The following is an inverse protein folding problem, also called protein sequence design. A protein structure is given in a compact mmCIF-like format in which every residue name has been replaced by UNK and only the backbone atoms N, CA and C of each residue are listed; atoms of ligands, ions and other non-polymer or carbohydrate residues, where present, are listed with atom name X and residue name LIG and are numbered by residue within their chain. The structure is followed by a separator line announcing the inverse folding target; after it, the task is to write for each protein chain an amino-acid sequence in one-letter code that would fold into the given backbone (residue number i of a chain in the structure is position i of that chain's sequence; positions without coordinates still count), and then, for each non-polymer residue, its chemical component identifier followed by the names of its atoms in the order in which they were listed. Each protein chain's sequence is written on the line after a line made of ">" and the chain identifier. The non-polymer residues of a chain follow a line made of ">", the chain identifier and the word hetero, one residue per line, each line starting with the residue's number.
data_IF_265928577608
#
_entry.id   IF_265928577608
#
_cell.length_a   1.000
_cell.length_b   1.000
_cell.length_c   1.000
_cell.angle_alpha   90.00
_cell.angle_beta   90.00
_cell.angle_gamma   90.00
#
_symmetry.space_group_name_H-M   'P 1'
#
loop_
_entity.id
_entity.type
_entity.pdbx_description
1 polymer ?
#
# COMPACT_ATOMS: atom_id res chain seq x y z
N UNK A 1 7.58 -10.90 13.34
CA UNK A 1 8.29 -9.98 13.76
C UNK A 1 8.36 -8.97 12.64
N UNK A 2 7.87 -7.37 12.88
CA UNK A 2 7.23 -6.43 11.67
C UNK A 2 8.52 -6.04 10.80
N UNK A 3 7.96 -5.49 10.14
CA UNK A 3 8.86 -5.07 8.89
C UNK A 3 10.18 -4.31 9.01
N UNK A 4 11.45 -4.53 9.53
CA UNK A 4 12.49 -3.99 9.76
C UNK A 4 12.66 -2.66 8.33
N UNK A 5 12.19 -2.39 7.39
CA UNK A 5 12.33 -1.35 6.63
C UNK A 5 10.82 -0.42 6.26
N UNK A 6 10.86 0.60 5.78
CA UNK A 6 9.52 1.40 5.49
C UNK A 6 8.75 0.88 4.19
N UNK A 7 7.54 0.70 4.18
CA UNK A 7 6.67 0.35 3.31
C UNK A 7 6.50 1.89 2.31
N UNK A 8 7.12 1.72 1.38
CA UNK A 8 7.00 2.80 0.23
C UNK A 8 5.74 2.80 -0.70
N UNK A 9 5.10 3.50 -0.82
CA UNK A 9 3.88 3.58 -1.71
C UNK A 9 4.03 4.70 -2.85
N UNK A 10 4.46 4.62 -3.78
CA UNK A 10 4.72 5.31 -4.65
C UNK A 10 3.00 5.98 -5.59
N UNK A 11 3.51 7.40 -6.55
CA UNK A 11 2.09 7.88 -6.97
C UNK A 11 1.23 6.69 -7.92
N UNK A 12 0.14 7.07 -7.85
CA UNK A 12 -0.62 6.07 -8.72
C UNK A 12 0.03 6.48 -10.20
N UNK A 13 -0.12 4.98 -10.59
CA UNK A 13 0.45 4.56 -12.25
C UNK A 13 -0.51 4.93 -12.98
N UNK A 14 -0.80 4.87 -14.49
CA UNK A 14 -1.67 5.62 -15.35
C UNK A 14 -2.96 4.32 -15.37
N UNK A 15 -2.56 3.31 -15.12
CA UNK A 15 -3.72 2.40 -14.72
C UNK A 15 -4.59 2.34 -13.48
N UNK A 16 -4.13 3.61 -12.31
CA UNK A 16 -4.91 3.71 -11.42
C UNK A 16 -4.18 2.66 -10.07
N UNK A 17 -3.50 1.79 -10.43
CA UNK A 17 -2.78 0.89 -9.46
C UNK A 17 -1.25 1.84 -8.62
N UNK A 18 -0.99 1.19 -7.45
CA UNK A 18 0.09 2.09 -6.85
C UNK A 18 1.14 1.34 -6.66
N UNK A 19 2.33 1.07 -6.62
CA UNK A 19 3.43 0.34 -6.63
C UNK A 19 4.23 0.38 -5.31
N UNK A 20 3.72 -0.98 -4.71
CA UNK A 20 4.38 -1.10 -3.02
C UNK A 20 5.59 -1.52 -2.99
N UNK A 21 6.59 -1.25 -2.37
CA UNK A 21 7.54 -1.66 -1.52
C UNK A 21 7.92 -1.93 -0.84
N UNK A 22 9.19 -2.68 -0.16
CA UNK A 22 9.51 -2.61 1.36
C UNK A 22 11.28 -2.60 1.20
N UNK A 23 11.48 -1.42 1.52
CA UNK A 23 12.90 -1.28 1.37
C UNK A 23 13.28 -1.68 -0.33
N UNK A 24 14.10 -2.73 -0.44
CA UNK A 24 14.65 -3.06 -1.81
C UNK A 24 13.99 -3.70 -2.95
N UNK A 25 12.51 -4.64 -1.85
CA UNK A 25 11.84 -5.18 -2.68
C UNK A 25 10.11 -5.27 -2.92
N UNK A 26 10.17 -4.91 -4.16
CA UNK A 26 8.70 -4.98 -4.59
C UNK A 26 7.56 -6.25 -4.57
N UNK A 27 6.56 -5.39 -3.97
CA UNK A 27 5.52 -6.60 -3.73
C UNK A 27 4.57 -6.40 -4.53
N UNK A 28 4.46 -5.34 -5.01
CA UNK A 28 3.37 -5.67 -5.93
C UNK A 28 2.72 -4.52 -6.63
N UNK A 29 1.47 -4.35 -7.21
CA UNK A 29 0.67 -3.00 -7.87
C UNK A 29 -1.07 -2.94 -6.55
N UNK A 30 -0.91 -2.52 -5.84
CA UNK A 30 -1.99 -1.73 -5.41
C UNK A 30 -3.07 -1.72 -5.85
N UNK A 31 -4.57 -1.03 -5.94
CA UNK A 31 -5.42 -0.94 -6.17
C UNK A 31 -6.05 -0.09 -5.17
N UNK A 32 -5.75 -0.31 -4.29
CA UNK A 32 -6.42 -0.11 -2.71
C UNK A 32 -5.69 -0.45 -1.42
N UNK A 33 -6.21 0.01 -0.02
CA UNK A 33 -5.87 -0.23 0.97
C UNK A 33 -5.79 -1.49 1.41
N UNK A 34 -6.98 -2.56 0.68
CA UNK A 34 -6.95 -3.36 1.18
C UNK A 34 -5.94 -4.49 0.43
N UNK A 35 -5.85 -4.27 -0.95
CA UNK A 35 -4.38 -4.81 -1.56
C UNK A 35 -3.08 -4.49 -1.12
N UNK A 36 -3.38 -3.29 -0.60
CA UNK A 36 -2.00 -3.42 0.39
C UNK A 36 -1.74 -4.03 1.61
N UNK A 37 -2.69 -4.37 2.46
CA UNK A 37 -3.15 -5.12 3.29
C UNK A 37 -2.56 -6.41 3.66
N UNK A 38 -2.81 -6.80 2.10
CA UNK A 38 -2.64 -8.30 1.61
C UNK A 38 -0.81 -8.35 1.85
N UNK A 39 -0.54 -7.48 0.89
CA UNK A 39 1.00 -7.42 0.40
C UNK A 39 1.42 -7.19 2.22
N UNK A 40 1.63 -6.76 2.97
CA UNK A 40 1.79 -6.19 4.56
C UNK A 40 1.72 -7.95 5.07
N UNK A 41 0.83 -8.46 5.36
CA UNK A 41 0.34 -10.06 5.89
C UNK A 41 1.21 -10.88 5.13
N UNK A 42 1.65 -11.05 3.65
CA UNK A 42 2.46 -12.06 3.18
C UNK A 42 4.19 -11.51 3.45
N UNK A 43 4.37 -10.53 4.23
CA UNK A 43 5.31 -9.69 4.93
C UNK A 43 5.68 -9.93 6.20
N UNK A 44 4.72 -10.83 7.06
CA UNK A 44 4.49 -11.02 8.23
C UNK A 44 4.17 -10.21 9.02
N UNK A 45 2.74 -9.17 8.69
CA UNK A 45 2.33 -7.97 9.19
C UNK A 45 0.84 -8.89 9.02
N UNK A 46 0.69 -10.00 9.96
CA UNK A 46 -0.40 -10.77 9.52
C UNK A 46 -1.96 -10.49 9.90
N UNK A 47 -1.81 -8.92 11.02
CA UNK A 47 -2.98 -8.44 11.51
C UNK A 47 -3.06 -7.03 10.83
N UNK A 48 -2.32 -6.82 9.73
CA UNK A 48 -2.80 -5.50 8.65
C UNK A 48 -4.20 -5.53 8.28
N UNK A 49 -4.66 -4.33 8.56
CA UNK A 49 -5.74 -4.09 7.16
C UNK A 49 -5.92 -2.98 6.57
N UNK A 50 -7.24 -2.26 6.48
CA UNK A 50 -7.21 -0.91 5.43
C UNK A 50 -6.67 0.65 6.65
N UNK A 51 -7.52 -0.27 7.87
CA UNK A 51 -6.90 1.36 8.95
C UNK A 51 -5.81 1.07 9.28
N UNK A 52 -4.96 0.41 9.33
CA UNK A 52 -3.71 -0.20 9.83
C UNK A 52 -2.65 0.56 8.74
N UNK A 53 -3.16 0.36 7.15
CA UNK A 53 -2.94 1.01 6.20
C UNK A 53 -3.02 2.52 6.26
N UNK A 54 -4.15 3.05 6.65
CA UNK A 54 -4.25 4.16 6.50
C UNK A 54 -3.62 5.07 7.05
N UNK A 55 -3.27 4.73 8.31
CA UNK A 55 -2.66 5.26 9.71
C UNK A 55 -1.45 5.09 10.00
N UNK A 56 -0.91 3.87 9.64
CA UNK A 56 0.53 3.28 9.74
C UNK A 56 1.49 4.87 9.87
N UNK A 57 2.26 4.79 10.50
CA UNK A 57 3.81 5.69 10.09
C UNK A 57 4.61 4.68 9.05
N UNK A 58 4.64 3.47 9.54
CA UNK A 58 5.90 2.63 8.77
C UNK A 58 4.93 3.35 7.21
N UNK A 59 4.39 3.51 6.64
CA UNK A 59 3.88 3.63 5.15
C UNK A 59 3.84 4.77 4.72
N UNK A 60 5.59 5.12 3.73
CA UNK A 60 5.63 6.61 3.14
C UNK A 60 4.91 6.33 1.74
N UNK A 61 4.12 7.58 1.94
CA UNK A 61 3.23 7.24 0.43
C UNK A 61 3.27 8.72 -0.28
N UNK A 62 3.73 8.30 -1.42
CA UNK A 62 4.39 9.55 -2.09
C UNK A 62 3.17 9.68 -3.32
N UNK A 63 3.05 11.10 -3.70
CA UNK A 63 2.32 11.27 -4.68
C UNK A 63 0.73 11.53 -4.29
N UNK A 64 0.54 11.67 -3.35
CA UNK A 64 -0.55 11.75 -2.57
C UNK A 64 -0.74 10.47 -1.02
N UNK A 65 -1.18 10.87 -0.39
CA UNK A 65 -1.87 10.24 0.61
C UNK A 65 -2.66 8.25 0.19
N UNK A 66 -3.55 8.34 1.79
CA UNK A 66 -3.94 6.40 1.80
C UNK A 66 -5.11 6.44 0.99
N UNK A 67 -5.74 8.09 0.44
CA UNK A 67 -6.92 8.32 -0.17
C UNK A 67 -6.99 8.71 -1.51
N UNK A 68 -5.64 8.97 -1.93
CA UNK A 68 -5.52 9.54 -3.18
C UNK A 68 -5.33 8.12 -4.39
N UNK A 69 -6.40 7.54 -4.77
CA UNK A 69 -6.24 6.89 -6.18
C UNK A 69 -6.79 7.79 -7.34
N UNK A 70 -5.69 7.10 -8.48
CA UNK A 70 -6.80 7.49 -9.56
C UNK A 70 -7.99 6.40 -9.73
N UNK A 71 -9.17 6.88 -9.94
CA UNK A 71 -10.20 5.78 -9.63
C UNK A 71 -10.67 5.62 -11.05
N UNK A 72 -9.61 4.08 -11.21
CA UNK A 72 -10.41 2.79 -11.35
C UNK A 72 -11.40 2.60 -10.98
N UNK A 73 -12.58 2.36 -11.61
CA UNK A 73 -13.94 2.64 -11.52
C UNK A 73 -14.74 2.34 -10.21
N UNK A 74 -15.34 3.48 -10.17
CA UNK A 74 -16.57 3.10 -9.05
C UNK A 74 -17.08 1.87 -8.35
N UNK A 75 -16.16 1.05 -7.90
CA UNK A 75 -16.69 -0.47 -7.14
C UNK A 75 -18.55 0.39 -6.59
N UNK A 76 -19.08 -0.18 -7.46
CA UNK A 76 -20.79 -0.74 -7.00
C UNK A 76 -20.52 -1.88 -5.89
#
# INVERSE_FOLDING_TARGET
>A
MGLAHPVVIYPPAADGGRRVRVGDHFLGMAYGLLDVAEFLRETGLNDADEAYVESSPLIEWRGGGPKTWEHGPDRR
#
